data_IF_386850681602
#
_entry.id   IF_386850681602
#
_cell.length_a   1.000
_cell.length_b   1.000
_cell.length_c   1.000
_cell.angle_alpha   90.00
_cell.angle_beta   90.00
_cell.angle_gamma   90.00
#
_symmetry.space_group_name_H-M   'P 1'
#
loop_
_entity.id
_entity.type
_entity.pdbx_description
1 polymer ?
#
# COMPACT_ATOMS: atom_id res chain seq x y z
N UNK A 1 2.98 20.74 -11.51
CA UNK A 1 1.98 21.46 -10.69
C UNK A 1 2.07 22.03 -9.19
N UNK A 2 1.95 22.86 -9.30
CA UNK A 2 2.34 23.26 -7.54
C UNK A 2 0.90 23.07 -6.96
N UNK A 3 -0.15 23.30 -7.46
CA UNK A 3 -1.32 23.41 -6.73
C UNK A 3 -1.78 21.69 -6.30
N UNK A 4 -1.31 20.64 -6.94
CA UNK A 4 -1.89 19.61 -6.67
C UNK A 4 -0.93 18.91 -4.94
N UNK A 5 0.19 19.75 -4.96
CA UNK A 5 0.91 19.40 -4.25
C UNK A 5 0.13 19.64 -3.08
N UNK A 6 -0.44 21.13 -2.81
CA UNK A 6 -0.85 21.79 -1.88
C UNK A 6 -1.96 20.62 -1.25
N UNK A 7 -2.93 20.04 -2.36
CA UNK A 7 -3.84 18.97 -1.81
C UNK A 7 -3.15 18.05 -0.60
N UNK A 8 -4.11 17.47 -0.10
CA UNK A 8 -3.29 16.41 0.79
C UNK A 8 -4.25 15.15 -0.28
N UNK A 9 -3.05 14.51 0.23
CA UNK A 9 -3.53 13.15 -0.26
C UNK A 9 -5.05 11.88 -0.08
N UNK A 10 -5.35 12.73 1.39
CA UNK A 10 -6.46 12.23 1.88
C UNK A 10 -7.76 12.88 0.98
N UNK A 11 -7.64 14.26 0.23
CA UNK A 11 -8.53 14.48 -0.30
C UNK A 11 -8.79 13.70 -1.91
N UNK A 12 -7.22 12.80 -2.37
CA UNK A 12 -7.70 11.98 -3.70
C UNK A 12 -8.06 10.63 -3.21
N UNK A 13 -7.94 10.07 -2.11
CA UNK A 13 -8.40 8.79 -1.74
C UNK A 13 -8.24 8.64 -0.12
N UNK A 14 -8.93 7.25 0.40
CA UNK A 14 -8.42 6.95 1.83
C UNK A 14 -7.12 6.33 1.96
N UNK A 15 -6.66 6.74 2.67
CA UNK A 15 -4.99 6.26 3.41
C UNK A 15 -5.17 5.29 4.53
N UNK A 16 -4.68 3.95 3.97
CA UNK A 16 -5.01 2.46 4.57
C UNK A 16 -3.51 2.01 4.92
N UNK A 17 -3.11 1.73 6.23
CA UNK A 17 -2.29 1.11 6.48
C UNK A 17 -2.40 -0.65 6.48
N UNK A 18 -1.48 -1.08 6.99
CA UNK A 18 -1.58 -2.61 6.85
C UNK A 18 -1.20 -3.74 8.02
N UNK A 19 -1.01 -4.68 8.39
CA UNK A 19 -0.61 -5.71 9.66
C UNK A 19 -0.03 -7.01 8.83
N UNK A 20 1.24 -7.46 10.07
CA UNK A 20 1.35 -8.35 9.77
C UNK A 20 0.67 -9.55 10.80
N UNK A 21 0.09 -10.76 10.38
CA UNK A 21 -0.83 -11.81 11.10
C UNK A 21 0.62 -12.46 11.94
N UNK A 22 0.77 -12.84 12.94
CA UNK A 22 1.69 -13.24 13.86
C UNK A 22 2.48 -14.60 13.04
N UNK A 23 3.61 -14.57 12.96
CA UNK A 23 4.18 -15.54 12.30
C UNK A 23 4.47 -16.99 12.89
N UNK A 24 3.75 -16.88 14.37
CA UNK A 24 3.89 -17.91 15.07
C UNK A 24 3.14 -18.73 14.99
N UNK A 25 1.83 -18.49 14.07
CA UNK A 25 1.25 -19.03 13.69
C UNK A 25 0.84 -19.59 12.21
N UNK A 26 1.24 -20.39 12.10
CA UNK A 26 1.81 -20.99 10.77
C UNK A 26 0.09 -21.23 10.03
N UNK A 27 -1.28 -21.34 10.63
CA UNK A 27 -2.63 -21.64 10.65
C UNK A 27 -2.35 -19.69 9.52
N UNK A 28 -2.43 -19.07 9.85
CA UNK A 28 -2.22 -17.62 9.27
C UNK A 28 -2.10 -17.73 7.70
N UNK A 29 -0.54 -18.27 7.79
CA UNK A 29 -0.10 -18.55 6.25
C UNK A 29 0.03 -19.75 5.44
N UNK A 30 0.09 -20.59 5.73
CA UNK A 30 -0.09 -22.39 5.17
C UNK A 30 -1.61 -22.61 4.53
N UNK A 31 -1.08 -22.78 3.24
CA UNK A 31 -2.08 -22.92 1.88
C UNK A 31 -2.81 -21.69 2.13
N UNK A 32 -2.31 -20.57 2.29
CA UNK A 32 -3.04 -18.92 2.19
C UNK A 32 -3.23 -18.69 0.46
N UNK A 33 -4.49 -17.77 0.41
CA UNK A 33 -4.87 -17.53 -1.07
C UNK A 33 -5.03 -16.40 -1.16
N UNK A 34 -4.78 -15.13 0.25
CA UNK A 34 -5.23 -13.66 0.01
C UNK A 34 -3.73 -13.28 0.09
N UNK A 35 -3.40 -12.74 -1.08
CA UNK A 35 -2.11 -11.96 -1.25
C UNK A 35 -2.07 -10.71 -0.59
N UNK A 36 -0.72 -11.27 0.32
CA UNK A 36 -0.26 -10.18 1.26
C UNK A 36 1.16 -9.26 0.90
N UNK A 37 1.31 -8.04 0.66
CA UNK A 37 2.58 -7.73 0.28
C UNK A 37 3.29 -6.65 1.19
N UNK A 38 4.23 -6.67 0.71
CA UNK A 38 5.23 -6.28 1.73
C UNK A 38 6.13 -5.45 1.15
N UNK A 39 7.24 -3.92 1.02
CA UNK A 39 7.90 -4.12 0.64
C UNK A 39 8.77 -4.38 0.18
N UNK A 40 9.57 -5.28 0.52
CA UNK A 40 10.51 -6.25 0.26
C UNK A 40 9.98 -6.80 -1.46
N UNK A 41 8.82 -7.12 -1.16
CA UNK A 41 8.23 -7.62 -2.77
C UNK A 41 8.17 -6.56 -3.55
N UNK A 42 8.20 -5.37 -3.55
CA UNK A 42 8.26 -4.31 -4.38
C UNK A 42 9.77 -3.65 -4.82
N UNK A 43 10.57 -4.30 -3.68
CA UNK A 43 11.71 -3.70 -4.19
C UNK A 43 12.62 -4.50 -5.57
N UNK A 44 11.96 -5.39 -5.78
CA UNK A 44 12.16 -6.00 -7.48
C UNK A 44 11.20 -6.23 -8.50
N UNK A 45 10.14 -5.42 -7.85
CA UNK A 45 9.04 -5.78 -8.58
C UNK A 45 8.96 -4.93 -10.07
N UNK A 46 8.95 -4.96 -11.36
CA UNK A 46 9.20 -4.23 -12.42
C UNK A 46 8.33 -3.63 -12.75
N UNK A 47 7.10 -4.27 -12.38
CA UNK A 47 6.02 -3.72 -13.08
C UNK A 47 5.05 -2.67 -12.66
N UNK A 48 4.26 -2.39 -12.97
CA UNK A 48 3.30 -1.25 -12.21
C UNK A 48 1.89 -1.56 -11.37
N UNK A 49 1.46 -3.05 -12.17
CA UNK A 49 0.09 -3.50 -11.71
C UNK A 49 0.79 -4.55 -10.54
N UNK A 50 0.94 -5.06 -9.79
CA UNK A 50 0.81 -6.09 -8.79
C UNK A 50 -0.69 -7.43 -8.10
N UNK A 51 -0.19 -8.61 -8.48
CA UNK A 51 -1.38 -9.67 -7.99
C UNK A 51 -0.98 -10.45 -6.56
N UNK A 52 0.61 -10.39 -6.31
CA UNK A 52 0.63 -10.99 -5.12
C UNK A 52 1.94 -10.72 -4.80
N UNK A 53 2.61 -10.98 -3.71
CA UNK A 53 4.13 -11.15 -2.83
C UNK A 53 4.61 -12.68 -2.93
N UNK A 54 5.50 -12.70 -2.28
CA UNK A 54 6.28 -13.98 -2.19
C UNK A 54 5.19 -14.79 -1.07
N UNK A 55 4.51 -14.10 -0.22
CA UNK A 55 3.41 -14.92 1.14
C UNK A 55 2.41 -14.25 0.97
N UNK A 56 1.74 -15.46 0.69
CA UNK A 56 -0.26 -15.00 0.99
C UNK A 56 -0.81 -15.66 2.48
N UNK A 57 -1.82 -15.15 2.71
CA UNK A 57 -1.72 -15.51 4.24
C UNK A 57 -3.51 -16.07 4.11
N UNK A 58 -3.84 -16.75 5.54
CA UNK A 58 -5.31 -17.36 5.15
C UNK A 58 -6.01 -16.55 5.46
N UNK A 59 -7.45 -16.84 5.16
CA UNK A 59 -8.59 -15.88 6.01
C UNK A 59 -8.48 -15.69 7.73
N UNK A 60 -8.34 -16.66 8.31
CA UNK A 60 -8.21 -16.66 9.34
C UNK A 60 -6.79 -15.60 9.81
N UNK A 61 -5.28 -15.52 8.99
CA UNK A 61 -4.73 -14.45 9.52
C UNK A 61 -5.22 -13.65 8.96
N UNK A 62 -6.27 -12.61 8.02
CA UNK A 62 -6.76 -11.81 7.74
C UNK A 62 -7.31 -11.47 9.02
N UNK A 63 -7.99 -12.43 9.40
CA UNK A 63 -9.03 -11.45 10.89
C UNK A 63 -7.85 -11.49 12.25
N UNK A 64 -7.20 -12.25 11.82
CA UNK A 64 -6.08 -11.96 13.07
C UNK A 64 -5.71 -10.74 13.53
N UNK A 65 -5.71 -9.75 12.47
CA UNK A 65 -4.89 -8.32 12.25
C UNK A 65 -5.92 -7.74 11.95
N UNK A 66 -5.33 -6.14 12.25
CA UNK A 66 -5.83 -5.24 12.02
C UNK A 66 -5.05 -4.17 10.38
N UNK A 67 -4.75 -5.79 9.39
CA UNK A 67 -5.02 -5.41 7.70
C UNK A 67 -6.20 -5.70 7.18
N UNK A 68 -5.94 -4.95 6.09
CA UNK A 68 -7.32 -5.11 5.32
C UNK A 68 -7.31 -5.33 4.22
N UNK A 69 -8.23 -5.88 3.58
CA UNK A 69 -8.19 -6.73 2.03
C UNK A 69 -8.70 -5.17 1.47
N UNK A 70 -7.72 -4.87 0.46
CA UNK A 70 -7.74 -3.84 -0.53
C UNK A 70 -8.23 -4.06 -2.02
N UNK A 71 -8.92 -3.29 -2.04
CA UNK A 71 -9.97 -3.48 -3.55
C UNK A 71 -8.54 -2.95 -4.40
N UNK A 72 -9.11 -4.18 -5.78
CA UNK A 72 -8.44 -3.66 -7.01
C UNK A 72 -8.40 -2.13 -7.30
N UNK A 73 -7.07 -1.50 -8.08
CA UNK A 73 -7.07 -0.38 -8.18
C UNK A 73 -6.57 0.64 -7.13
N UNK A 74 -5.95 -0.28 -5.69
CA UNK A 74 -5.71 0.61 -4.54
C UNK A 74 -4.29 0.70 -5.20
N UNK A 75 -3.88 1.77 -4.69
CA UNK A 75 -2.38 2.42 -4.98
C UNK A 75 -1.53 2.13 -3.82
N UNK A 76 -0.42 1.46 -3.78
CA UNK A 76 0.47 0.96 -2.82
C UNK A 76 1.42 1.36 -2.81
N UNK A 77 1.60 2.51 -1.51
CA UNK A 77 3.07 3.33 -1.53
C UNK A 77 3.38 3.04 0.07
N UNK A 78 4.88 2.19 -0.22
CA UNK A 78 5.59 2.21 0.81
C UNK A 78 5.87 3.29 1.60
N UNK A 79 5.18 3.39 3.41
CA UNK A 79 5.89 4.31 4.31
C UNK A 79 7.11 4.14 4.81
N UNK A 80 8.17 3.03 4.51
CA UNK A 80 9.15 2.50 5.11
C UNK A 80 9.78 1.48 4.67
N UNK A 81 11.49 1.64 5.02
CA UNK A 81 12.58 0.65 4.59
C UNK A 81 12.56 0.13 3.10
N UNK A 82 12.60 1.40 2.06
CA UNK A 82 12.67 2.52 2.12
C UNK A 82 11.17 3.26 1.79
N UNK A 83 10.73 4.55 1.86
CA UNK A 83 9.34 4.88 1.32
C UNK A 83 9.87 4.95 -0.19
N UNK A 84 8.20 4.85 -1.00
CA UNK A 84 8.55 5.43 -2.13
C UNK A 84 8.51 4.12 -2.69
N UNK A 85 8.39 2.95 -2.61
CA UNK A 85 7.86 1.78 -3.60
C UNK A 85 6.59 2.30 -3.69
N UNK A 86 6.03 1.61 -5.13
CA UNK A 86 5.16 2.11 -5.45
C UNK A 86 4.13 1.21 -6.48
N UNK A 87 3.22 0.71 -6.59
CA UNK A 87 2.47 -0.66 -7.40
C UNK A 87 0.95 0.04 -7.18
N UNK A 88 0.27 -0.67 -8.32
CA UNK A 88 -1.11 -0.62 -7.91
C UNK A 88 -1.47 -1.71 -8.16
N UNK A 89 -2.89 -2.54 -6.93
CA UNK A 89 -3.15 -3.29 -7.01
C UNK A 89 -4.03 -4.36 -8.03
N UNK A 90 -3.61 -5.37 -8.71
CA UNK A 90 -4.05 -5.82 -10.00
C UNK A 90 -5.45 -6.46 -9.57
N UNK A 91 -5.28 -6.64 -7.95
CA UNK A 91 -6.72 -7.86 -7.49
C UNK A 91 -6.62 -7.32 -6.18
N UNK A 92 -7.80 -7.67 -5.74
CA UNK A 92 -7.80 -7.64 -4.04
C UNK A 92 -6.45 -8.23 -3.33
N UNK A 93 -6.12 -7.88 -2.50
CA UNK A 93 -4.95 -7.88 -1.62
C UNK A 93 -4.55 -7.09 -0.48
N UNK A 94 -3.81 -7.84 0.51
CA UNK A 94 -3.88 -6.75 1.66
C UNK A 94 -2.10 -6.56 2.25
N UNK A 95 -1.58 -5.54 2.53
CA UNK A 95 -0.41 -5.55 3.07
C UNK A 95 0.31 -5.43 4.23
N UNK A 96 1.37 -5.47 4.80
CA UNK A 96 1.89 -5.35 6.01
C UNK A 96 2.40 -3.62 6.64
N UNK A 97 2.22 -3.60 7.90
CA UNK A 97 2.48 -2.41 8.23
C UNK A 97 3.77 -1.05 7.56
N UNK A 98 4.38 -1.57 6.48
CA UNK A 98 5.03 -0.92 5.83
C UNK A 98 4.44 -0.10 4.77
N UNK A 99 2.98 -0.04 4.76
CA UNK A 99 2.59 0.78 3.56
C UNK A 99 1.40 1.94 4.34
N UNK A 100 1.57 2.54 3.70
CA UNK A 100 0.37 3.81 3.72
C UNK A 100 -0.15 3.77 2.01
N UNK A 101 -1.29 2.78 1.33
CA UNK A 101 -1.78 2.68 0.76
C UNK A 101 -3.10 3.63 0.68
N UNK A 102 -3.59 3.82 -0.55
CA UNK A 102 -4.46 4.59 -0.98
C UNK A 102 -5.93 4.68 -1.60
N UNK A 103 -6.68 4.24 -1.17
CA UNK A 103 -7.92 3.69 -2.29
C UNK A 103 -8.47 5.15 -2.93
N UNK A 104 -7.99 5.14 -4.08
CA UNK A 104 -8.74 6.30 -5.03
C UNK A 104 -10.24 6.47 -4.78
N UNK A 105 -10.55 7.90 -4.36
CA UNK A 105 -11.78 8.00 -4.81
C UNK A 105 -12.52 7.98 -5.86
N UNK A 106 -13.91 8.00 -6.13
CA UNK A 106 -14.52 7.56 -7.20
C UNK A 106 -14.14 8.24 -8.54
N UNK A 107 -13.60 9.56 -7.96
CA UNK A 107 -13.22 10.71 -9.21
C UNK A 107 -12.17 10.43 -9.36
N UNK A 108 -11.01 9.59 -8.39
CA UNK A 108 -9.58 9.83 -8.67
C UNK A 108 -9.01 9.06 -9.94
N UNK A 109 -8.28 8.91 -10.91
CA UNK A 109 -8.06 8.31 -12.12
C UNK A 109 -6.90 7.32 -10.79
N UNK A 110 -7.04 5.82 -10.50
CA UNK A 110 -5.92 5.34 -10.07
C UNK A 110 -4.25 5.00 -10.92
N UNK A 111 -4.31 5.69 -11.99
CA UNK A 111 -3.17 5.92 -12.77
C UNK A 111 -2.47 7.31 -12.52
N UNK A 112 -3.24 8.13 -12.52
CA UNK A 112 -2.90 9.72 -12.38
C UNK A 112 -2.54 9.64 -10.58
N UNK A 113 -3.14 8.81 -9.56
CA UNK A 113 -2.52 8.94 -8.17
C UNK A 113 -1.25 8.22 -8.38
N UNK A 114 -1.06 6.98 -9.14
CA UNK A 114 0.36 6.75 -9.12
C UNK A 114 1.29 7.33 -9.91
N UNK A 115 1.25 7.79 -10.96
CA UNK A 115 1.92 9.03 -11.10
C UNK A 115 2.20 9.87 -10.39
N UNK A 116 1.23 10.47 -9.41
CA UNK A 116 1.27 11.57 -8.85
C UNK A 116 2.13 11.51 -7.51
N UNK A 117 1.88 10.11 -6.90
CA UNK A 117 2.69 9.99 -5.97
C UNK A 117 4.63 9.21 -6.67
N UNK A 118 4.63 8.64 -7.59
CA UNK A 118 5.48 8.77 -8.01
C UNK A 118 6.95 9.70 -8.61
N UNK A 119 6.40 10.56 -8.45
CA UNK A 119 6.66 11.82 -9.14
C UNK A 119 7.04 12.85 -8.06
N UNK A 120 6.01 12.58 -6.60
CA UNK A 120 6.24 12.97 -5.80
C UNK A 120 7.12 12.25 -4.46
N UNK A 121 7.58 11.30 -4.89
CA UNK A 121 8.17 10.28 -3.80
C UNK A 121 9.43 10.93 -3.13
N UNK A 122 10.00 12.18 -3.86
CA UNK A 122 11.37 12.69 -2.50
C UNK A 122 10.87 13.22 -1.78
N UNK A 123 9.84 14.32 -2.37
CA UNK A 123 8.79 15.45 -1.68
C UNK A 123 8.34 14.58 -0.17
N UNK A 124 7.40 13.70 -0.54
CA UNK A 124 6.36 13.19 0.51
C UNK A 124 7.44 12.39 1.38
N UNK A 125 8.83 11.93 0.93
CA UNK A 125 9.39 11.56 1.94
C UNK A 125 10.31 12.41 2.82
N UNK A 126 10.98 13.58 2.55
CA UNK A 126 10.96 14.24 2.98
C UNK A 126 10.00 15.60 4.18
N UNK A 127 8.53 15.55 3.75
CA UNK A 127 7.47 15.28 4.73
C UNK A 127 7.06 14.55 5.73
N UNK A 128 7.18 13.25 5.65
CA UNK A 128 7.17 12.31 5.82
C UNK A 128 7.61 11.72 7.31
N UNK A 129 8.87 12.42 7.12
CA UNK A 129 9.49 11.82 8.78
C UNK A 129 9.32 12.43 9.71
N UNK A 130 8.80 11.74 10.41
CA UNK A 130 8.36 12.59 11.82
C UNK A 130 6.88 12.89 11.66
N UNK A 131 6.39 13.32 10.60
CA UNK A 131 4.79 13.35 10.51
C UNK A 131 3.92 12.06 9.90
N UNK A 132 2.93 12.32 10.16
CA UNK A 132 2.32 11.16 9.72
C UNK A 132 1.64 11.42 8.18
N UNK A 133 1.64 10.29 7.18
CA UNK A 133 1.77 10.35 6.09
C UNK A 133 0.57 11.40 5.44
N UNK A 134 -1.19 11.09 6.59
CA UNK A 134 -2.26 11.14 6.35
C UNK A 134 -1.94 12.87 6.55
N UNK A 135 -0.87 13.66 6.94
CA UNK A 135 -0.99 14.97 6.49
C UNK A 135 -0.30 15.82 5.30
N UNK A 136 -0.12 14.72 4.84
CA UNK A 136 0.44 14.91 3.88
C UNK A 136 -0.19 15.18 2.10
#
# INVERSE_FOLDING_TARGET
>A
MAEWIDCKIADLGTVVGGATPSTKKLEYYENGNIAWITPKDLSTFRGRYIRRGERNITEIGLKSCSTQLLPKNTVLFSSRAPIGYIAIAENELCTNQGFKSVIPNENTDPLFLYYLLKYNKNKIESMGSGTTFKEV
#
